data_IF_961866368143
#
_entry.id   IF_961866368143
#
_cell.length_a   1.000
_cell.length_b   1.000
_cell.length_c   1.000
_cell.angle_alpha   90.00
_cell.angle_beta   90.00
_cell.angle_gamma   90.00
#
_symmetry.space_group_name_H-M   'P 1'
#
loop_
_entity.id
_entity.type
_entity.pdbx_description
1 polymer ?
#
# COMPACT_ATOMS: atom_id res chain seq x y z
N UNK A 1 51.80 13.56 -17.51
CA UNK A 1 51.48 14.41 -16.61
C UNK A 1 50.21 14.19 -15.86
N UNK A 2 50.04 13.53 -15.09
CA UNK A 2 48.84 13.26 -14.70
C UNK A 2 49.04 12.48 -13.33
N UNK A 3 49.19 12.59 -11.61
CA UNK A 3 49.98 11.07 -10.70
C UNK A 3 48.27 10.46 -10.84
N UNK A 4 48.64 9.15 -10.73
CA UNK A 4 47.78 8.01 -10.01
C UNK A 4 48.02 8.34 -8.50
N UNK A 5 46.74 8.49 -7.71
CA UNK A 5 46.79 8.28 -6.57
C UNK A 5 46.42 7.03 -5.93
N UNK A 6 47.87 6.56 -5.03
CA UNK A 6 47.37 5.28 -4.13
C UNK A 6 46.57 5.12 -3.12
N UNK A 7 45.75 4.07 -3.21
CA UNK A 7 44.60 4.17 -1.93
C UNK A 7 45.43 3.38 -0.63
N UNK A 8 45.39 4.19 0.30
CA UNK A 8 45.86 4.36 1.43
C UNK A 8 44.98 3.37 2.26
N UNK A 9 45.12 2.23 2.58
CA UNK A 9 43.62 0.99 3.24
C UNK A 9 44.31 1.08 4.77
N UNK A 10 43.33 1.92 5.96
CA UNK A 10 43.74 2.21 7.31
C UNK A 10 42.58 1.14 7.76
N UNK A 11 43.38 -0.15 8.21
CA UNK A 11 42.96 -1.18 9.15
C UNK A 11 42.51 -0.63 10.54
N UNK A 12 41.35 -0.73 10.54
CA UNK A 12 41.05 -0.11 12.25
C UNK A 12 40.42 -1.13 12.67
N UNK A 13 41.65 -1.42 13.62
CA UNK A 13 40.94 -2.97 14.79
C UNK A 13 40.50 -2.87 15.62
N UNK A 14 39.34 -3.83 15.44
CA UNK A 14 38.80 -3.87 16.53
C UNK A 14 38.96 -4.49 17.84
N UNK A 15 38.35 -3.63 18.96
CA UNK A 15 38.80 -3.88 20.59
C UNK A 15 38.76 -4.99 20.93
N UNK A 16 39.16 -5.71 21.79
CA UNK A 16 39.34 -7.60 21.93
C UNK A 16 38.34 -7.52 23.49
N UNK A 17 37.18 -8.41 23.09
CA UNK A 17 35.97 -8.19 23.93
C UNK A 17 36.11 -8.40 25.32
N UNK A 18 37.26 -8.62 25.94
CA UNK A 18 37.72 -8.39 27.16
C UNK A 18 38.10 -6.92 27.95
N UNK A 19 38.27 -6.19 26.54
CA UNK A 19 38.44 -4.59 26.97
C UNK A 19 36.76 -3.98 27.12
N UNK A 20 35.75 -4.63 26.79
CA UNK A 20 34.61 -4.29 26.08
C UNK A 20 33.81 -4.93 27.50
N UNK A 21 34.22 -5.64 28.40
CA UNK A 21 33.71 -6.32 29.56
C UNK A 21 34.05 -5.12 30.83
N UNK A 22 35.53 -5.22 31.11
CA UNK A 22 35.85 -3.84 32.16
C UNK A 22 34.49 -2.79 31.81
N UNK A 23 34.80 -1.68 31.02
CA UNK A 23 34.21 -0.78 30.66
C UNK A 23 32.65 -0.59 30.92
N UNK A 24 32.28 -1.77 30.81
CA UNK A 24 30.72 -2.11 30.73
C UNK A 24 30.27 -2.50 32.51
N UNK A 25 31.08 -3.21 32.91
CA UNK A 25 30.76 -3.41 34.53
C UNK A 25 31.45 -2.10 35.39
N UNK A 26 32.41 -1.37 35.07
CA UNK A 26 32.83 -0.07 35.45
C UNK A 26 31.18 1.37 35.37
N UNK A 27 30.50 1.24 34.23
CA UNK A 27 29.50 1.66 33.64
C UNK A 27 28.44 1.24 34.44
N UNK A 28 27.80 0.36 34.91
CA UNK A 28 26.82 -0.22 35.25
C UNK A 28 26.99 -0.19 36.80
N UNK A 29 27.68 -0.38 37.64
CA UNK A 29 28.04 -0.15 38.91
C UNK A 29 28.16 1.43 39.30
N UNK A 30 28.22 2.80 38.35
CA UNK A 30 28.51 4.07 38.70
C UNK A 30 27.15 4.66 38.12
N UNK A 31 26.63 3.89 37.42
CA UNK A 31 24.64 4.27 36.95
C UNK A 31 23.98 3.94 38.08
N UNK A 32 24.26 2.72 39.22
CA UNK A 32 23.50 2.30 40.17
C UNK A 32 24.01 3.45 40.98
N UNK A 33 25.07 3.26 41.48
CA UNK A 33 25.27 4.43 42.82
C UNK A 33 24.47 6.21 42.29
N UNK A 34 24.68 6.23 40.91
CA UNK A 34 24.02 7.93 40.97
C UNK A 34 22.53 7.39 40.83
N UNK A 35 21.96 6.54 40.99
CA UNK A 35 20.48 6.37 40.92
C UNK A 35 19.97 6.32 42.39
N UNK A 36 20.92 5.60 43.19
CA UNK A 36 20.99 5.53 44.62
C UNK A 36 21.24 6.73 45.39
N UNK A 37 21.90 7.86 44.94
CA UNK A 37 22.31 9.06 45.56
C UNK A 37 21.14 10.04 45.12
N UNK A 38 20.83 9.89 43.69
CA UNK A 38 19.14 10.85 43.55
C UNK A 38 18.18 10.29 44.00
N UNK A 39 17.81 8.72 44.21
CA UNK A 39 16.76 8.37 45.05
C UNK A 39 16.95 8.88 46.58
N UNK A 40 18.36 8.87 47.34
CA UNK A 40 18.46 9.17 48.66
C UNK A 40 18.00 10.82 48.45
N UNK A 41 18.81 11.65 47.65
CA UNK A 41 18.23 13.03 47.88
C UNK A 41 17.22 13.41 47.32
N UNK A 42 15.57 12.28 47.25
CA UNK A 42 14.49 12.85 46.55
C UNK A 42 13.97 13.42 45.37
N UNK A 43 15.40 12.89 44.17
CA UNK A 43 15.40 13.33 43.06
C UNK A 43 14.59 11.85 42.21
N UNK A 44 13.24 11.98 42.06
CA UNK A 44 12.61 11.25 41.39
C UNK A 44 13.25 10.93 39.96
N UNK A 45 14.69 9.97 39.73
CA UNK A 45 14.45 9.56 38.51
C UNK A 45 13.85 8.83 37.46
N UNK A 46 12.66 9.50 36.56
CA UNK A 46 11.88 8.88 35.50
C UNK A 46 12.77 7.81 34.94
N UNK A 47 12.53 6.65 34.83
CA UNK A 47 13.03 5.59 33.89
C UNK A 47 11.47 5.85 32.78
N UNK A 48 11.51 6.76 32.08
CA UNK A 48 10.64 7.00 30.81
C UNK A 48 11.29 6.19 30.10
N UNK A 49 10.70 4.61 29.73
CA UNK A 49 10.70 4.35 28.49
C UNK A 49 10.23 4.99 26.93
N UNK A 50 11.32 6.07 26.43
CA UNK A 50 10.35 6.41 25.23
C UNK A 50 9.45 5.28 24.81
N UNK A 51 7.88 5.21 24.76
CA UNK A 51 7.09 4.95 24.16
C UNK A 51 7.06 5.59 22.88
N UNK A 52 6.85 4.86 21.92
CA UNK A 52 6.93 5.35 20.28
C UNK A 52 5.83 6.33 20.08
N UNK A 53 5.85 7.63 20.25
CA UNK A 53 4.71 8.90 20.20
C UNK A 53 4.41 8.58 18.90
N UNK A 54 3.25 8.11 18.68
CA UNK A 54 2.41 7.90 17.69
C UNK A 54 2.30 9.32 16.83
N UNK A 55 2.51 9.49 15.48
CA UNK A 55 3.07 10.92 14.96
C UNK A 55 1.48 11.49 15.05
N UNK A 56 1.75 12.97 15.49
CA UNK A 56 0.47 13.56 15.38
C UNK A 56 -0.21 13.51 14.26
N UNK A 57 -1.33 13.36 14.41
CA UNK A 57 -2.53 12.80 13.79
C UNK A 57 -3.10 14.44 13.30
N UNK A 58 -2.41 15.45 13.36
CA UNK A 58 -2.30 16.71 13.12
C UNK A 58 -2.08 16.60 11.64
N UNK A 59 -3.01 16.90 10.57
CA UNK A 59 -2.50 17.43 9.35
C UNK A 59 -3.12 16.44 7.97
N UNK A 60 -4.49 15.90 9.02
CA UNK A 60 -5.21 15.55 7.34
C UNK A 60 -6.02 16.28 7.30
N UNK A 61 -5.98 16.98 5.95
CA UNK A 61 -7.25 18.14 5.71
C UNK A 61 -8.41 17.92 5.97
N UNK A 62 -8.82 18.66 7.02
CA UNK A 62 -10.15 18.15 6.49
C UNK A 62 -11.63 18.57 5.69
N UNK A 63 -11.29 17.58 4.66
CA UNK A 63 -11.86 17.30 3.57
C UNK A 63 -13.34 17.53 4.77
N UNK A 64 -15.20 18.40 3.87
CA UNK A 64 -15.87 17.86 4.35
C UNK A 64 -16.27 16.58 4.28
N UNK A 65 -15.98 15.46 4.74
CA UNK A 65 -16.47 14.27 4.62
C UNK A 65 -17.68 14.25 4.64
N UNK A 66 -18.74 14.41 3.50
CA UNK A 66 -20.29 14.35 3.80
C UNK A 66 -20.66 12.96 5.05
N UNK A 67 -21.64 13.03 5.39
CA UNK A 67 -22.11 12.20 6.55
C UNK A 67 -21.83 10.79 5.91
N UNK A 68 -20.55 9.91 6.22
CA UNK A 68 -20.87 8.73 5.30
C UNK A 68 -22.08 7.52 5.24
N UNK A 69 -22.97 7.41 4.19
CA UNK A 69 -23.83 6.73 3.69
C UNK A 69 -23.21 5.22 3.95
N UNK A 70 -23.80 4.64 4.40
CA UNK A 70 -23.38 2.85 4.36
C UNK A 70 -24.87 2.26 2.94
N UNK A 71 -23.69 1.84 2.37
CA UNK A 71 -23.89 1.26 1.35
C UNK A 71 -23.62 -0.45 1.06
N UNK A 72 -24.23 -1.36 0.52
CA UNK A 72 -23.76 -2.81 0.69
C UNK A 72 -22.06 -2.68 0.37
N UNK A 73 -21.57 -3.51 1.26
CA UNK A 73 -19.81 -3.77 1.13
C UNK A 73 -18.96 -2.74 1.40
N UNK A 74 -19.72 -1.33 1.66
CA UNK A 74 -19.01 0.04 1.98
C UNK A 74 -19.45 1.43 2.50
N UNK A 75 -19.21 2.34 2.20
CA UNK A 75 -19.55 3.34 2.46
C UNK A 75 -19.35 4.48 1.21
N UNK A 76 -20.74 5.27 0.91
CA UNK A 76 -20.72 6.19 0.38
C UNK A 76 -19.86 7.85 0.96
N UNK A 77 -19.34 8.56 0.28
CA UNK A 77 -18.86 9.80 0.29
C UNK A 77 -19.17 10.73 -0.17
N UNK A 78 -20.01 10.67 -0.65
CA UNK A 78 -20.55 11.59 -2.25
C UNK A 78 -20.17 11.38 -3.75
N UNK A 79 -18.57 11.89 -3.22
CA UNK A 79 -17.98 12.10 -4.77
C UNK A 79 -16.80 10.42 -4.58
N UNK A 80 -16.98 9.78 -3.62
CA UNK A 80 -16.39 8.81 -3.71
C UNK A 80 -16.66 7.17 -3.13
N UNK A 81 -16.21 6.32 -2.75
CA UNK A 81 -17.30 5.46 -2.68
C UNK A 81 -16.12 4.39 -2.16
N UNK A 82 -16.13 4.17 -1.00
CA UNK A 82 -15.00 2.95 -0.25
C UNK A 82 -15.81 1.93 -0.40
N UNK A 83 -15.23 0.48 -0.83
CA UNK A 83 -15.40 -1.11 -0.95
C UNK A 83 -14.68 -1.67 -0.13
N UNK A 84 -15.13 -2.32 0.71
CA UNK A 84 -13.85 -3.36 1.38
C UNK A 84 -14.46 -5.33 0.98
N UNK A 85 -13.54 -5.47 0.59
CA UNK A 85 -13.37 -6.74 0.53
C UNK A 85 -14.22 -7.96 1.52
N UNK A 86 -15.42 -8.16 1.64
CA UNK A 86 -15.82 -9.48 2.78
C UNK A 86 -14.92 -10.50 2.43
N UNK A 87 -14.20 -11.20 3.07
CA UNK A 87 -13.07 -12.66 2.87
C UNK A 87 -14.29 -13.58 2.27
N UNK A 88 -14.54 -13.42 0.94
CA UNK A 88 -15.10 -14.78 0.17
C UNK A 88 -14.58 -15.68 0.56
N UNK A 89 -14.97 -16.75 0.90
CA UNK A 89 -14.83 -18.33 1.27
C UNK A 89 -14.95 -19.22 -0.03
N UNK A 90 -14.54 -18.03 -1.31
CA UNK A 90 -14.82 -18.98 -2.96
C UNK A 90 -13.32 -18.61 -3.55
N UNK A 91 -12.69 -19.59 -3.55
CA UNK A 91 -11.24 -19.43 -4.41
C UNK A 91 -11.48 -18.40 -5.84
N UNK A 92 -12.93 -17.98 -6.24
CA UNK A 92 -12.76 -17.37 -7.63
C UNK A 92 -13.01 -15.70 -7.05
N UNK A 93 -13.37 -14.70 -5.87
CA UNK A 93 -13.60 -13.98 -5.54
C UNK A 93 -14.63 -13.29 -6.65
N UNK A 94 -15.63 -14.06 -6.98
CA UNK A 94 -16.61 -13.87 -7.60
C UNK A 94 -17.73 -12.82 -6.67
N UNK A 95 -18.42 -12.07 -7.27
CA UNK A 95 -19.73 -11.41 -6.45
C UNK A 95 -19.33 -10.42 -5.38
N UNK A 96 -18.36 -10.25 -5.11
CA UNK A 96 -17.79 -9.09 -4.10
C UNK A 96 -18.73 -8.19 -4.49
N UNK A 97 -18.91 -7.23 -3.17
CA UNK A 97 -19.68 -5.67 -3.65
C UNK A 97 -19.07 -4.88 -4.50
N UNK A 98 -17.79 -4.73 -4.58
CA UNK A 98 -16.99 -4.29 -5.51
C UNK A 98 -17.34 -4.26 -7.12
N UNK A 99 -16.84 -5.90 -7.08
CA UNK A 99 -16.83 -6.08 -8.53
C UNK A 99 -18.47 -5.70 -8.97
N UNK A 100 -19.51 -5.97 -8.27
CA UNK A 100 -21.17 -5.80 -8.71
C UNK A 100 -21.07 -4.01 -8.78
N UNK A 101 -20.53 -3.17 -7.78
CA UNK A 101 -20.63 -1.87 -7.76
C UNK A 101 -20.01 -1.16 -9.28
N UNK A 102 -18.62 -1.68 -9.47
CA UNK A 102 -18.26 -1.75 -10.70
C UNK A 102 -18.53 -1.45 -11.95
N UNK A 103 -19.27 -3.24 -12.23
CA UNK A 103 -20.18 -3.35 -13.09
C UNK A 103 -21.61 -2.59 -13.52
N UNK A 104 -21.72 -2.12 -12.24
CA UNK A 104 -22.91 -1.15 -12.33
C UNK A 104 -22.49 0.63 -13.22
N UNK A 105 -21.58 0.61 -12.46
CA UNK A 105 -20.56 2.08 -13.02
C UNK A 105 -20.22 1.88 -14.48
N UNK A 106 -19.55 1.25 -14.85
CA UNK A 106 -19.78 0.64 -16.47
C UNK A 106 -20.69 0.34 -17.24
N UNK A 107 -22.22 -0.16 -16.74
CA UNK A 107 -23.22 0.02 -17.32
C UNK A 107 -24.17 1.28 -17.36
N UNK A 108 -23.75 2.18 -16.16
CA UNK A 108 -24.41 3.49 -16.70
C UNK A 108 -23.26 4.52 -17.28
N UNK A 109 -22.24 3.85 -17.68
CA UNK A 109 -21.40 4.71 -18.33
C UNK A 109 -22.16 5.42 -19.74
N UNK A 110 -22.34 6.79 -20.21
CA UNK A 110 -22.79 7.09 -21.24
C UNK A 110 -22.13 7.20 -22.31
N UNK A 111 -20.76 7.91 -22.62
CA UNK A 111 -20.02 8.51 -23.46
C UNK A 111 -18.95 8.40 -23.82
N UNK A 112 -17.93 7.43 -22.35
CA UNK A 112 -16.61 6.47 -22.73
C UNK A 112 -16.26 6.19 -21.47
N UNK A 113 -15.29 5.17 -21.37
CA UNK A 113 -14.55 4.62 -20.38
C UNK A 113 -13.01 4.23 -21.09
N UNK A 114 -12.22 5.03 -19.93
CA UNK A 114 -11.06 4.96 -20.06
C UNK A 114 -10.79 3.70 -19.05
N UNK A 115 -9.76 2.69 -19.47
CA UNK A 115 -9.24 1.74 -18.41
C UNK A 115 -7.86 1.54 -18.41
N UNK A 116 -7.12 1.49 -17.57
CA UNK A 116 -6.22 1.15 -17.07
C UNK A 116 -5.59 0.31 -16.32
N UNK A 117 -5.64 -1.41 -16.82
CA UNK A 117 -5.67 -2.86 -16.74
C UNK A 117 -4.14 -3.55 -16.35
N UNK A 118 -4.00 -3.64 -15.30
CA UNK A 118 -2.76 -4.89 -15.34
C UNK A 118 -2.88 -6.05 -15.57
N UNK A 119 -4.26 -6.84 -15.32
CA UNK A 119 -4.99 -8.20 -16.04
C UNK A 119 -6.19 -8.02 -15.86
N UNK A 120 -6.85 -8.59 -16.13
CA UNK A 120 -8.22 -8.70 -16.47
C UNK A 120 -8.98 -10.68 -16.69
N UNK A 121 -9.30 -10.66 -15.69
CA UNK A 121 -9.58 -12.18 -15.66
C UNK A 121 -11.25 -11.95 -15.26
N UNK A 122 -11.61 -11.13 -14.61
CA UNK A 122 -13.59 -11.37 -14.04
C UNK A 122 -14.46 -10.90 -15.39
N UNK A 123 -14.71 -11.86 -15.40
CA UNK A 123 -15.82 -12.25 -16.65
C UNK A 123 -17.33 -11.02 -16.11
N UNK A 124 -17.54 -10.88 -15.20
CA UNK A 124 -18.52 -9.45 -15.25
C UNK A 124 -18.16 -8.55 -15.60
N UNK A 125 -16.83 -8.00 -15.44
CA UNK A 125 -16.66 -6.56 -15.99
C UNK A 125 -16.02 -6.67 -17.10
N UNK A 126 -15.62 -7.68 -17.69
CA UNK A 126 -15.49 -8.15 -19.30
C UNK A 126 -16.91 -7.71 -20.10
N UNK A 127 -17.62 -8.90 -19.33
CA UNK A 127 -19.05 -8.41 -20.11
C UNK A 127 -19.84 -7.35 -19.75
N UNK A 128 -19.10 -6.19 -19.22
CA UNK A 128 -19.74 -4.70 -18.60
C UNK A 128 -18.91 -3.68 -19.29
N UNK A 129 -17.84 -4.19 -19.94
CA UNK A 129 -17.30 -3.32 -21.15
C UNK A 129 -18.01 -3.73 -22.24
N UNK A 130 -17.76 -4.59 -22.75
CA UNK A 130 -18.89 -4.64 -23.89
C UNK A 130 -19.84 -4.60 -24.34
N UNK A 131 -20.67 -4.44 -23.17
CA UNK A 131 -21.78 -4.17 -23.08
C UNK A 131 -21.97 -2.28 -23.10
N UNK A 132 -20.98 -1.89 -22.74
CA UNK A 132 -20.38 -0.37 -22.83
C UNK A 132 -20.31 -0.34 -24.44
N UNK A 133 -19.72 -1.03 -24.59
CA UNK A 133 -19.04 -0.55 -25.97
C UNK A 133 -20.37 -0.91 -27.10
N UNK A 134 -21.05 -1.98 -26.77
CA UNK A 134 -22.60 -2.18 -27.58
C UNK A 134 -23.46 -1.06 -27.68
N UNK A 135 -23.79 -0.33 -26.47
CA UNK A 135 -24.84 1.03 -26.57
C UNK A 135 -24.00 2.07 -27.12
N UNK A 136 -22.50 1.95 -27.21
CA UNK A 136 -21.94 2.98 -28.54
C UNK A 136 -20.80 3.74 -27.57
N UNK A 137 -20.72 3.83 -26.45
CA UNK A 137 -19.67 4.29 -25.25
C UNK A 137 -18.72 4.02 -26.07
N UNK A 138 -17.75 4.79 -25.91
CA UNK A 138 -16.55 4.87 -26.46
C UNK A 138 -15.40 4.24 -25.71
N UNK A 139 -15.19 2.94 -25.69
CA UNK A 139 -14.29 1.87 -24.61
C UNK A 139 -12.93 2.09 -25.02
N UNK A 140 -11.83 2.04 -24.49
CA UNK A 140 -10.39 1.81 -24.44
C UNK A 140 -9.96 1.17 -23.59
N UNK A 141 -8.77 0.33 -23.85
CA UNK A 141 -7.88 -0.25 -22.92
C UNK A 141 -6.39 -0.01 -22.93
N UNK A 142 -5.50 -0.34 -21.85
CA UNK A 142 -4.24 -0.25 -21.84
C UNK A 142 -4.02 -1.07 -21.09
N UNK A 143 -3.37 -2.14 -21.23
CA UNK A 143 -2.78 -2.98 -20.31
C UNK A 143 -1.16 -3.60 -20.58
N UNK A 144 -0.91 -4.24 -19.74
CA UNK A 144 0.94 -4.81 -19.49
C UNK A 144 0.44 -6.08 -20.58
N UNK A 145 1.43 -5.29 -22.17
CA UNK A 145 1.40 -6.50 -22.78
C UNK A 145 1.21 -8.00 -22.15
N UNK A 146 2.56 -8.85 -22.74
CA UNK A 146 3.13 -10.05 -22.32
C UNK A 146 2.65 -10.18 -21.03
N UNK A 147 2.33 -9.32 -19.93
CA UNK A 147 1.57 -9.87 -18.66
C UNK A 147 0.83 -10.16 -18.72
N UNK A 148 -0.05 -9.44 -19.09
CA UNK A 148 -1.90 -9.19 -19.44
C UNK A 148 -2.79 -10.00 -20.21
N UNK A 149 -1.90 -10.61 -21.08
CA UNK A 149 -2.46 -11.84 -22.19
C UNK A 149 -2.01 -13.28 -22.14
N UNK A 150 -0.94 -13.15 -21.57
CA UNK A 150 -0.26 -14.51 -21.31
C UNK A 150 -1.12 -15.32 -20.12
N UNK A 151 -1.84 -14.59 -19.38
CA UNK A 151 -2.48 -15.29 -18.20
C UNK A 151 -3.69 -16.49 -18.59
N UNK A 152 -4.00 -17.63 -18.65
CA UNK A 152 -4.94 -18.24 -19.01
C UNK A 152 -6.36 -18.32 -18.77
N UNK A 153 -6.40 -17.86 -17.51
CA UNK A 153 -7.80 -17.09 -16.82
C UNK A 153 -7.97 -15.37 -17.82
N UNK A 154 -7.24 -14.93 -18.74
CA UNK A 154 -7.67 -13.80 -18.92
C UNK A 154 -8.57 -14.15 -20.21
N UNK A 155 -9.36 -12.21 -19.68
CA UNK A 155 -10.40 -12.60 -20.98
C UNK A 155 -10.04 -11.05 -21.34
N UNK A 156 -9.06 -10.46 -21.45
CA UNK A 156 -8.50 -9.29 -22.72
C UNK A 156 -8.68 -9.80 -24.31
N UNK A 157 -8.56 -11.13 -24.69
CA UNK A 157 -8.70 -11.20 -25.85
C UNK A 157 -10.17 -11.33 -26.58
N UNK A 158 -11.37 -11.48 -25.11
CA UNK A 158 -12.96 -11.19 -25.93
C UNK A 158 -12.87 -9.52 -25.86
N UNK A 159 -12.45 -8.35 -25.55
CA UNK A 159 -12.18 -7.54 -25.87
C UNK A 159 -11.87 -7.06 -27.38
N UNK A 160 -10.92 -7.63 -27.61
CA UNK A 160 -10.11 -7.70 -29.10
C UNK A 160 -11.22 -8.17 -29.90
N UNK A 161 -12.27 -9.53 -29.43
CA UNK A 161 -12.74 -9.35 -29.95
C UNK A 161 -14.58 -9.04 -30.84
N UNK A 162 -14.85 -8.51 -29.62
CA UNK A 162 -15.78 -7.39 -29.18
C UNK A 162 -15.26 -5.92 -30.24
N UNK A 163 -13.92 -5.65 -30.57
CA UNK A 163 -13.95 -4.42 -31.74
C UNK A 163 -13.41 -3.24 -31.31
N UNK A 164 -13.14 -3.52 -29.17
CA UNK A 164 -12.25 -2.96 -27.84
C UNK A 164 -10.88 -2.46 -28.79
N UNK A 165 -10.64 -1.13 -28.98
CA UNK A 165 -9.28 -0.86 -28.96
C UNK A 165 -8.54 -1.17 -27.61
N UNK A 166 -7.49 -1.89 -27.79
CA UNK A 166 -6.17 -2.14 -27.06
C UNK A 166 -5.31 -1.61 -27.02
N UNK A 167 -4.16 -1.49 -26.25
CA UNK A 167 -2.83 -0.75 -26.17
C UNK A 167 -2.17 -1.27 -25.54
N UNK A 168 -0.96 -2.14 -25.61
CA UNK A 168 0.12 -2.49 -24.82
C UNK A 168 1.39 -1.95 -24.59
#
# INVERSE_FOLDING_TARGET
>A
MHPTQEKIMTNKSKPSNLQRAIVTAVSGVTLILIVLIATLLGVDTPLEEDEPENPPVDDIPNVPVGELVSIPGGYDGGWFQVYFTDPIQDDNFQGAPIEAALVSVLDDATTRIDAALYELNSRPITDALIRAHQRGVQVRVVTDGEAGEESPDSTIADLDLADIPIVS
#
